data_IF_024167904578
#
_entry.id   IF_024167904578
#
_cell.length_a   1.000
_cell.length_b   1.000
_cell.length_c   1.000
_cell.angle_alpha   90.00
_cell.angle_beta   90.00
_cell.angle_gamma   90.00
#
_symmetry.space_group_name_H-M   'P 1'
#
loop_
_entity.id
_entity.type
_entity.pdbx_description
1 polymer ?
#
# COMPACT_ATOMS: atom_id res chain seq x y z
N UNK A 1 -13.61 -19.41 -26.78
CA UNK A 1 -13.24 -17.96 -26.50
C UNK A 1 -12.67 -18.22 -25.04
N UNK A 2 -11.50 -18.46 -24.58
CA UNK A 2 -11.01 -18.42 -23.07
C UNK A 2 -11.56 -17.26 -22.17
N UNK A 3 -11.64 -18.03 -20.96
CA UNK A 3 -12.25 -16.31 -19.94
C UNK A 3 -11.57 -16.42 -18.67
N UNK A 4 -10.59 -15.17 -18.94
CA UNK A 4 -9.96 -14.93 -17.61
C UNK A 4 -10.66 -13.94 -16.79
N UNK A 5 -11.21 -14.31 -15.46
CA UNK A 5 -11.38 -13.20 -14.37
C UNK A 5 -10.30 -13.06 -13.72
N UNK A 6 -9.84 -11.67 -13.46
CA UNK A 6 -8.51 -11.11 -12.44
C UNK A 6 -9.46 -10.50 -11.37
N UNK A 7 -9.44 -10.43 -10.29
CA UNK A 7 -10.29 -10.08 -9.25
C UNK A 7 -9.47 -8.91 -8.55
N UNK A 8 -9.08 -7.82 -8.26
CA UNK A 8 -8.01 -7.05 -7.71
C UNK A 8 -7.28 -6.26 -8.86
N UNK A 9 -7.96 -5.09 -8.84
CA UNK A 9 -6.70 -4.33 -9.62
C UNK A 9 -5.67 -3.36 -8.91
N UNK A 10 -4.76 -4.09 -7.89
CA UNK A 10 -3.50 -3.61 -7.44
C UNK A 10 -2.47 -3.69 -8.39
N UNK A 11 -0.98 -3.64 -7.68
CA UNK A 11 0.10 -3.56 -8.43
C UNK A 11 0.19 -4.76 -9.44
N UNK A 12 -0.29 -5.85 -8.95
CA UNK A 12 -0.07 -7.25 -9.72
C UNK A 12 -1.38 -7.34 -10.81
N UNK A 13 -2.82 -7.11 -10.19
CA UNK A 13 -3.65 -7.74 -10.45
C UNK A 13 -4.35 -6.70 -11.94
N UNK A 14 -3.61 -5.31 -11.92
CA UNK A 14 -4.20 -4.60 -13.06
C UNK A 14 -2.85 -4.89 -13.69
N UNK A 15 -1.55 -4.82 -13.47
CA UNK A 15 -0.91 -5.11 -14.50
C UNK A 15 -1.11 -6.47 -15.21
N UNK A 16 -1.69 -7.31 -14.63
CA UNK A 16 -1.56 -8.65 -15.48
C UNK A 16 -2.84 -8.41 -16.51
N UNK A 17 -4.12 -7.92 -16.22
CA UNK A 17 -5.29 -7.86 -17.10
C UNK A 17 -4.62 -6.99 -17.70
N UNK A 18 -3.80 -6.13 -17.76
CA UNK A 18 -3.69 -5.08 -19.21
C UNK A 18 -2.73 -5.87 -20.18
N UNK A 19 -1.90 -6.73 -19.61
CA UNK A 19 -1.24 -7.87 -20.08
C UNK A 19 -2.03 -8.41 -20.54
N UNK A 20 -2.75 -9.36 -20.40
CA UNK A 20 -4.01 -10.57 -20.64
C UNK A 20 -4.03 -9.81 -22.02
N UNK A 21 -5.46 -8.54 -22.00
CA UNK A 21 -6.02 -7.68 -22.80
C UNK A 21 -5.32 -6.97 -24.01
N UNK A 22 -3.71 -6.81 -23.73
CA UNK A 22 -2.85 -6.28 -25.13
C UNK A 22 -2.53 -7.39 -25.38
N UNK A 23 -2.51 -8.74 -25.51
CA UNK A 23 -2.18 -10.37 -25.93
C UNK A 23 -3.51 -10.55 -26.97
N UNK A 24 -4.68 -10.47 -25.89
CA UNK A 24 -5.38 -11.65 -26.14
C UNK A 24 -6.49 -10.89 -26.86
N UNK A 25 -6.74 -10.21 -26.68
CA UNK A 25 -8.24 -8.85 -27.28
C UNK A 25 -8.44 -9.40 -28.30
N UNK A 26 -9.80 -9.93 -28.10
CA UNK A 26 -10.47 -9.86 -30.02
C UNK A 26 -10.53 -9.18 -30.99
N UNK A 27 -10.30 -7.68 -30.48
CA UNK A 27 -10.36 -7.00 -31.66
C UNK A 27 -8.81 -6.38 -31.59
N UNK A 28 -7.64 -7.07 -31.25
CA UNK A 28 -6.20 -6.42 -31.20
C UNK A 28 -5.46 -8.03 -31.69
N UNK A 29 -6.13 -8.63 -31.65
CA UNK A 29 -5.54 -10.04 -32.06
C UNK A 29 -5.26 -10.17 -33.71
N UNK A 30 -4.75 -10.70 -34.48
CA UNK A 30 -4.74 -10.98 -35.84
C UNK A 30 -4.09 -12.35 -36.41
N UNK A 31 -4.51 -13.40 -35.10
CA UNK A 31 -4.33 -14.76 -35.49
C UNK A 31 -4.16 -15.96 -34.45
N UNK A 32 -3.78 -15.34 -33.59
CA UNK A 32 -3.82 -16.28 -32.15
C UNK A 32 -5.11 -16.54 -31.52
N UNK A 33 -4.89 -17.06 -30.20
CA UNK A 33 -5.69 -17.55 -29.52
C UNK A 33 -6.25 -16.46 -28.91
N UNK A 34 -7.70 -16.06 -28.53
CA UNK A 34 -8.60 -15.01 -27.88
C UNK A 34 -9.21 -15.88 -26.84
N UNK A 35 -8.97 -14.44 -26.35
CA UNK A 35 -9.70 -14.53 -24.55
C UNK A 35 -10.63 -13.29 -24.37
N UNK A 36 -11.23 -13.50 -23.41
CA UNK A 36 -11.95 -12.63 -22.25
C UNK A 36 -11.80 -12.38 -21.32
N UNK A 37 -11.09 -11.40 -21.23
CA UNK A 37 -10.17 -10.52 -20.18
C UNK A 37 -11.41 -9.88 -19.34
N UNK A 38 -11.72 -10.14 -17.98
CA UNK A 38 -12.58 -9.00 -17.12
C UNK A 38 -11.73 -9.15 -15.73
N UNK A 39 -11.60 -7.73 -15.52
CA UNK A 39 -11.12 -7.19 -14.36
C UNK A 39 -12.27 -6.67 -13.42
N UNK A 40 -12.23 -7.54 -12.31
CA UNK A 40 -13.12 -6.95 -11.01
C UNK A 40 -12.55 -6.08 -10.18
N UNK A 41 -12.84 -4.94 -9.59
CA UNK A 41 -12.49 -4.42 -8.51
C UNK A 41 -13.47 -3.97 -7.79
N UNK A 42 -13.60 -3.68 -6.17
CA UNK A 42 -14.39 -2.51 -5.51
C UNK A 42 -14.37 -1.47 -5.87
N UNK A 43 -13.47 -0.60 -6.36
CA UNK A 43 -12.97 0.65 -6.31
C UNK A 43 -13.37 0.92 -7.89
N UNK A 44 -13.10 2.11 -8.70
CA UNK A 44 -13.69 2.11 -10.01
C UNK A 44 -12.22 2.55 -10.32
N UNK A 45 -11.28 2.88 -9.54
CA UNK A 45 -9.89 3.34 -9.56
C UNK A 45 -8.82 2.75 -9.15
N UNK A 46 -7.72 2.76 -9.79
CA UNK A 46 -6.25 2.14 -8.83
C UNK A 46 -5.56 3.39 -8.48
N UNK A 47 -4.65 3.31 -7.19
CA UNK A 47 -3.86 3.55 -6.86
C UNK A 47 -2.50 3.09 -6.18
N UNK A 48 -1.24 3.63 -6.68
CA UNK A 48 -0.43 2.82 -6.29
C UNK A 48 0.08 3.36 -4.53
N UNK A 49 -0.18 2.08 -4.05
CA UNK A 49 -0.55 2.07 -2.84
C UNK A 49 0.86 2.64 -1.91
N UNK A 50 2.11 1.94 -2.37
CA UNK A 50 3.20 2.80 -1.42
C UNK A 50 3.28 4.60 -1.08
N UNK A 51 2.04 5.09 -1.99
CA UNK A 51 2.19 6.27 -2.45
C UNK A 51 1.28 6.98 -1.05
N UNK A 52 0.61 6.55 -0.53
CA UNK A 52 -0.36 6.17 0.68
C UNK A 52 0.28 7.42 1.57
N UNK A 53 1.35 7.03 1.88
CA UNK A 53 1.75 7.87 3.14
C UNK A 53 2.32 10.01 2.63
N UNK A 54 2.56 9.84 1.56
CA UNK A 54 2.41 11.21 1.02
C UNK A 54 1.10 11.91 0.72
N UNK A 55 0.15 11.24 0.44
CA UNK A 55 -1.36 11.60 0.66
C UNK A 55 -1.64 11.59 1.90
N UNK A 56 -1.78 10.95 2.66
CA UNK A 56 -1.52 10.53 4.56
C UNK A 56 -1.03 12.17 5.18
N UNK A 57 -0.09 12.67 4.30
CA UNK A 57 1.13 14.31 4.82
C UNK A 57 0.74 14.99 3.98
N UNK A 58 -0.45 14.90 2.83
CA UNK A 58 -0.70 16.01 1.94
C UNK A 58 0.35 16.76 1.28
N UNK A 59 1.41 16.02 1.08
CA UNK A 59 2.08 16.38 0.31
C UNK A 59 1.56 15.76 -1.38
N UNK A 60 0.80 14.51 -1.49
CA UNK A 60 0.43 14.19 -2.94
C UNK A 60 -1.08 14.69 -2.83
N UNK A 61 -1.70 15.18 -4.05
CA UNK A 61 -3.24 14.78 -4.65
C UNK A 61 -3.08 12.93 -4.96
N UNK A 62 -4.14 12.63 -4.19
CA UNK A 62 -4.11 11.47 -4.79
C UNK A 62 -5.48 11.31 -6.02
N UNK A 63 -5.70 12.19 -6.34
CA UNK A 63 -6.75 12.32 -7.85
C UNK A 63 -6.11 12.49 -9.01
N UNK A 64 -4.68 13.17 -9.04
CA UNK A 64 -3.43 13.30 -9.80
C UNK A 64 -3.00 11.47 -10.50
N UNK A 65 -2.66 10.83 -9.26
CA UNK A 65 -2.59 9.46 -9.29
C UNK A 65 -3.14 8.60 -9.81
N UNK A 66 -4.77 8.85 -9.31
CA UNK A 66 -5.53 7.93 -9.75
C UNK A 66 -5.75 7.41 -11.31
N UNK A 67 -5.55 5.98 -11.30
CA UNK A 67 -6.30 5.34 -13.21
C UNK A 67 -7.22 4.88 -13.06
N UNK A 68 -8.12 5.22 -13.39
CA UNK A 68 -9.96 4.73 -13.88
C UNK A 68 -9.60 3.16 -14.50
N UNK A 69 -10.19 2.41 -13.91
CA UNK A 69 -9.95 1.11 -14.84
C UNK A 69 -10.99 1.00 -15.82
N UNK A 70 -11.93 2.01 -16.26
CA UNK A 70 -12.48 1.61 -16.87
C UNK A 70 -12.49 2.19 -18.55
N UNK A 71 -11.35 3.27 -18.02
CA UNK A 71 -10.22 3.95 -18.99
C UNK A 71 -9.43 2.84 -19.66
N UNK A 72 -8.95 2.34 -18.53
CA UNK A 72 -7.66 1.37 -18.75
C UNK A 72 -8.20 0.01 -19.74
N UNK A 73 -9.32 -0.33 -19.30
CA UNK A 73 -10.18 -1.43 -20.09
C UNK A 73 -9.85 -1.27 -21.60
N UNK A 74 -10.58 -0.18 -21.60
CA UNK A 74 -11.12 0.37 -23.06
C UNK A 74 -9.30 0.23 -24.06
N UNK A 75 -8.60 1.40 -23.17
CA UNK A 75 -7.41 1.20 -24.14
C UNK A 75 -6.49 -0.39 -24.32
N UNK A 76 -6.18 -0.82 -23.28
CA UNK A 76 -5.88 -2.48 -23.18
C UNK A 76 -6.78 -3.45 -24.24
N UNK A 77 -7.89 -3.32 -24.00
CA UNK A 77 -9.12 -4.54 -24.40
C UNK A 77 -9.35 -5.55 -23.59
N UNK A 78 -9.17 -5.14 -22.17
CA UNK A 78 -10.32 -5.93 -21.15
C UNK A 78 -11.65 -5.55 -20.85
N UNK A 79 -12.33 -5.94 -20.37
CA UNK A 79 -13.93 -5.18 -19.91
C UNK A 79 -13.16 -5.44 -18.34
N UNK A 80 -13.92 -3.71 -17.42
CA UNK A 80 -14.19 -4.15 -16.30
C UNK A 80 -15.92 -3.98 -15.62
N UNK A 81 -15.91 -4.54 -14.78
CA UNK A 81 -16.75 -5.05 -13.47
C UNK A 81 -16.47 -4.52 -12.23
N UNK A 82 -17.29 -3.35 -11.40
CA UNK A 82 -17.11 -2.92 -10.50
C UNK A 82 -18.16 -3.86 -9.32
N UNK A 83 -17.21 -3.96 -8.05
CA UNK A 83 -18.15 -5.22 -7.59
C UNK A 83 -17.09 -6.16 -6.53
N UNK A 84 -17.42 -5.97 -5.31
CA UNK A 84 -16.66 -6.91 -4.21
C UNK A 84 -17.20 -8.34 -4.63
N UNK A 85 -15.75 -9.35 -4.59
CA UNK A 85 -15.92 -10.72 -4.48
C UNK A 85 -16.81 -10.83 -2.87
N UNK A 86 -17.76 -11.94 -3.30
CA UNK A 86 -18.21 -12.19 -2.35
C UNK A 86 -18.68 -13.87 -1.67
N UNK A 87 -18.46 -14.42 -3.27
CA UNK A 87 -18.69 -15.86 -3.40
C UNK A 87 -17.75 -16.66 -4.68
N UNK A 88 -17.77 -18.07 -3.91
CA UNK A 88 -17.24 -19.03 -5.57
C UNK A 88 -17.97 -20.00 -5.02
N UNK A 89 -17.74 -20.71 -6.57
CA UNK A 89 -18.96 -22.12 -6.86
C UNK A 89 -17.76 -22.41 -8.18
N UNK A 90 -16.86 -23.25 -7.14
CA UNK A 90 -15.65 -23.93 -8.22
C UNK A 90 -16.61 -25.04 -9.20
N UNK A 91 -17.08 -25.85 -8.54
CA UNK A 91 -18.00 -26.90 -9.38
C UNK A 91 -18.26 -26.28 -10.71
N UNK A 92 -19.37 -25.15 -10.49
CA UNK A 92 -19.61 -24.69 -11.59
C UNK A 92 -18.77 -23.55 -12.13
N UNK A 93 -17.54 -23.21 -11.67
CA UNK A 93 -16.59 -22.00 -11.78
C UNK A 93 -17.18 -20.54 -12.33
N UNK A 94 -17.69 -20.57 -11.61
CA UNK A 94 -18.37 -18.86 -11.35
C UNK A 94 -18.58 -18.27 -9.64
N UNK A 95 -18.41 -17.07 -9.93
CA UNK A 95 -17.81 -15.89 -8.90
C UNK A 95 -19.03 -15.28 -8.59
N UNK A 96 -19.52 -14.90 -7.39
CA UNK A 96 -20.42 -13.52 -7.13
C UNK A 96 -19.60 -12.18 -7.08
N UNK A 97 -20.15 -11.62 -7.01
CA UNK A 97 -19.94 -10.10 -7.07
C UNK A 97 -21.36 -9.47 -6.04
N UNK A 98 -20.91 -8.72 -5.13
CA UNK A 98 -22.13 -7.47 -4.41
C UNK A 98 -22.65 -7.16 -5.27
N UNK A 99 -23.64 -6.68 -4.82
CA UNK A 99 -24.27 -5.15 -5.18
C UNK A 99 -23.45 -4.01 -4.80
N UNK A 100 -23.38 -2.80 -5.72
CA UNK A 100 -23.27 -1.56 -5.63
C UNK A 100 -24.16 -0.62 -5.49
N UNK A 101 -23.70 0.36 -4.33
CA UNK A 101 -24.24 1.42 -4.23
C UNK A 101 -23.71 2.69 -4.49
N UNK A 102 -24.43 3.45 -4.82
CA UNK A 102 -24.23 5.36 -5.28
C UNK A 102 -23.85 5.76 -4.24
N UNK A 103 -23.40 6.94 -4.11
CA UNK A 103 -22.97 7.95 -2.47
C UNK A 103 -23.80 7.88 -2.59
N UNK A 104 -25.52 8.47 -2.61
CA UNK A 104 -26.84 8.57 -2.03
C UNK A 104 -27.58 6.93 -1.37
N UNK A 105 -26.99 6.15 -1.49
CA UNK A 105 -26.92 4.69 -1.23
C UNK A 105 -27.73 4.17 -1.80
N UNK A 106 -28.33 4.30 -2.92
CA UNK A 106 -29.12 3.49 -4.21
C UNK A 106 -28.50 2.45 -4.97
N UNK A 107 -28.86 1.96 -5.36
CA UNK A 107 -28.25 0.54 -5.92
C UNK A 107 -27.96 0.83 -7.26
N UNK A 108 -26.93 1.14 -7.38
CA UNK A 108 -26.01 1.16 -8.96
C UNK A 108 -25.86 -0.16 -9.87
N UNK A 109 -25.34 -1.20 -8.82
CA UNK A 109 -25.44 -2.12 -9.89
C UNK A 109 -25.60 -3.73 -8.78
N UNK A 110 -26.44 -4.59 -9.35
CA UNK A 110 -27.09 -5.46 -8.74
C UNK A 110 -25.70 -6.67 -8.15
N UNK A 111 -26.25 -7.51 -7.49
CA UNK A 111 -25.78 -9.24 -7.13
C UNK A 111 -25.39 -9.57 -8.67
N UNK A 112 -24.51 -10.26 -8.90
CA UNK A 112 -23.91 -11.07 -10.17
C UNK A 112 -23.04 -12.32 -10.25
N UNK A 113 -23.23 -13.00 -11.15
CA UNK A 113 -22.63 -14.06 -11.23
C UNK A 113 -21.81 -13.93 -12.53
N UNK A 114 -20.09 -13.91 -12.65
CA UNK A 114 -19.29 -14.16 -13.29
C UNK A 114 -18.94 -15.63 -13.49
N UNK A 115 -18.94 -16.44 -14.65
CA UNK A 115 -18.47 -17.59 -15.48
C UNK A 115 -16.86 -17.09 -15.38
N UNK A 116 -16.10 -18.56 -15.56
CA UNK A 116 -14.78 -18.20 -15.59
C UNK A 116 -14.28 -19.47 -16.06
N UNK A 117 -13.19 -19.58 -17.07
CA UNK A 117 -12.27 -20.84 -17.27
C UNK A 117 -10.94 -21.05 -16.47
N UNK A 118 -10.48 -19.42 -15.87
CA UNK A 118 -9.60 -19.33 -15.30
C UNK A 118 -9.77 -17.94 -14.27
N UNK A 119 -9.73 -18.15 -13.32
CA UNK A 119 -9.69 -17.16 -12.08
C UNK A 119 -8.34 -16.82 -11.60
N UNK A 120 -8.38 -15.27 -11.68
CA UNK A 120 -6.77 -15.24 -10.75
C UNK A 120 -7.11 -14.37 -9.31
N UNK A 121 -7.42 -14.15 -8.32
CA UNK A 121 -7.54 -13.36 -7.24
C UNK A 121 -6.10 -12.60 -6.77
N UNK A 122 -6.31 -11.46 -6.92
CA UNK A 122 -5.36 -10.66 -6.73
C UNK A 122 -5.90 -9.31 -5.73
N UNK A 123 -6.33 -9.59 -4.95
CA UNK A 123 -7.02 -8.37 -4.14
C UNK A 123 -6.33 -8.16 -2.28
N UNK A 124 -5.42 -8.27 -2.34
CA UNK A 124 -4.36 -7.80 -1.70
C UNK A 124 -4.20 -8.31 -0.13
N UNK A 125 -4.45 -7.39 0.42
CA UNK A 125 -4.36 -7.32 1.89
C UNK A 125 -5.14 -6.10 2.42
N UNK A 126 -5.12 -6.27 4.03
CA UNK A 126 -5.91 -5.39 4.85
C UNK A 126 -4.93 -5.36 6.27
N UNK A 127 -5.02 -4.28 6.83
CA UNK A 127 -4.34 -3.76 8.43
C UNK A 127 -4.13 -5.02 9.24
N UNK A 128 -3.72 -5.47 9.72
CA UNK A 128 -3.63 -6.66 11.31
C UNK A 128 -3.48 -5.99 12.73
N UNK A 129 -4.83 -5.49 13.27
CA UNK A 129 -4.45 -5.19 14.10
C UNK A 129 -4.21 -6.22 15.72
N UNK A 130 -4.15 -7.34 15.23
CA UNK A 130 -3.39 -8.38 16.11
C UNK A 130 -3.96 -8.67 17.40
N UNK A 131 -5.30 -8.34 17.66
CA UNK A 131 -6.63 -8.20 18.42
C UNK A 131 -6.04 -7.19 19.58
N UNK A 132 -5.02 -6.47 19.38
CA UNK A 132 -4.90 -5.50 20.46
C UNK A 132 -6.02 -4.78 20.60
N UNK A 133 -6.72 -4.20 21.64
CA UNK A 133 -7.87 -3.53 22.47
C UNK A 133 -7.86 -2.40 21.93
N UNK A 134 -9.27 -1.98 21.16
CA UNK A 134 -9.51 -0.70 20.49
C UNK A 134 -8.37 0.38 19.28
N UNK A 135 -7.90 -0.79 19.34
CA UNK A 135 -6.87 -0.72 18.12
C UNK A 135 -7.35 -0.60 16.58
N UNK A 136 -8.71 -0.91 16.51
CA UNK A 136 -9.37 -0.87 14.82
C UNK A 136 -10.64 0.03 15.05
N UNK A 137 -10.91 0.48 16.44
CA UNK A 137 -11.56 1.74 16.80
C UNK A 137 -11.17 2.82 17.02
N UNK A 138 -9.71 2.69 17.73
CA UNK A 138 -9.26 4.51 18.10
C UNK A 138 -8.09 4.53 17.37
N UNK A 139 -7.59 4.23 16.52
CA UNK A 139 -6.76 4.44 15.39
C UNK A 139 -7.06 4.60 13.82
N UNK A 140 -6.39 5.17 13.06
CA UNK A 140 -6.34 5.02 11.61
C UNK A 140 -5.62 3.92 10.99
N UNK A 141 -5.77 3.17 9.86
CA UNK A 141 -4.89 2.80 9.12
C UNK A 141 -4.86 3.15 8.07
N UNK A 142 -3.98 2.45 7.07
CA UNK A 142 -3.21 3.79 5.85
C UNK A 142 -3.02 2.49 4.88
N UNK A 143 -4.26 1.86 4.37
CA UNK A 143 -4.29 0.80 3.26
C UNK A 143 -5.48 1.28 2.11
N UNK A 144 -6.01 2.34 2.34
CA UNK A 144 -6.62 3.00 1.03
C UNK A 144 -6.33 4.86 1.03
N UNK A 145 -6.98 5.06 0.09
CA UNK A 145 -7.10 6.58 -0.27
C UNK A 145 -7.92 7.06 0.95
N UNK A 146 -9.07 7.34 0.97
CA UNK A 146 -9.99 7.29 2.01
C UNK A 146 -9.38 7.38 3.38
N UNK A 147 -8.72 6.61 3.84
CA UNK A 147 -8.05 6.08 5.01
C UNK A 147 -6.89 7.25 5.28
N UNK A 148 -6.33 7.79 4.14
CA UNK A 148 -5.16 8.63 4.29
C UNK A 148 -5.49 9.78 3.64
N UNK A 149 -7.02 10.19 3.57
CA UNK A 149 -7.63 11.81 3.58
C UNK A 149 -8.43 11.70 4.79
N UNK A 150 -8.96 10.68 5.53
CA UNK A 150 -9.46 10.88 7.10
C UNK A 150 -8.16 11.21 7.50
N UNK A 151 -6.92 10.50 7.99
CA UNK A 151 -5.78 11.34 8.27
C UNK A 151 -5.27 12.44 8.38
N UNK A 152 -4.96 13.00 7.17
CA UNK A 152 -5.03 13.86 6.79
C UNK A 152 -5.99 15.32 7.19
N UNK A 153 -7.38 15.18 7.29
CA UNK A 153 -7.83 15.87 7.70
C UNK A 153 -8.64 16.13 8.67
N UNK A 154 -8.14 14.96 9.63
CA UNK A 154 -7.80 15.10 11.37
C UNK A 154 -6.75 15.94 11.74
N UNK A 155 -5.45 15.64 11.04
CA UNK A 155 -4.36 16.08 11.27
C UNK A 155 -4.74 17.69 11.42
N UNK A 156 -4.99 18.08 9.98
CA UNK A 156 -5.10 19.53 9.90
C UNK A 156 -6.23 19.96 11.16
N UNK A 157 -7.48 19.67 11.41
CA UNK A 157 -8.71 19.79 12.38
C UNK A 157 -7.54 19.84 14.08
N UNK A 158 -6.80 18.91 14.40
CA UNK A 158 -5.94 18.99 15.55
C UNK A 158 -5.54 20.38 15.30
N UNK A 159 -4.29 20.34 14.02
CA UNK A 159 -3.81 21.81 14.42
C UNK A 159 -4.43 23.34 14.18
N UNK A 160 -5.63 23.17 13.73
CA UNK A 160 -6.37 24.42 13.91
C UNK A 160 -6.63 25.09 15.41
N UNK A 161 -7.40 23.25 15.77
CA UNK A 161 -7.57 23.63 17.30
C UNK A 161 -6.85 24.16 17.97
N UNK A 162 -5.55 23.77 17.75
CA UNK A 162 -4.51 24.00 19.08
C UNK A 162 -3.95 25.58 18.88
N UNK A 163 -3.76 25.78 17.28
CA UNK A 163 -3.84 27.23 17.08
C UNK A 163 -4.58 28.40 17.35
N UNK A 164 -5.79 27.68 17.46
CA UNK A 164 -6.95 28.82 18.44
C UNK A 164 -6.97 28.74 19.80
N UNK A 165 -6.46 27.57 20.45
CA UNK A 165 -5.95 27.52 21.77
C UNK A 165 -4.70 28.40 22.37
N UNK A 166 -4.31 29.04 21.59
CA UNK A 166 -3.03 29.55 21.88
C UNK A 166 -3.76 30.82 22.21
N UNK A 167 -5.13 31.19 22.15
CA UNK A 167 -5.80 32.60 22.50
C UNK A 167 -6.28 32.77 23.74
N UNK A 168 -6.62 31.52 24.57
CA UNK A 168 -7.39 31.61 25.73
C UNK A 168 -6.36 31.84 26.80
N UNK A 169 -6.50 33.36 27.38
CA UNK A 169 -6.35 33.55 28.54
C UNK A 169 -6.37 32.30 29.27
N UNK A 170 -5.69 31.43 30.09
CA UNK A 170 -5.54 30.81 30.76
C UNK A 170 -5.64 31.63 32.16
N UNK A 171 -7.25 31.77 33.15
CA UNK A 171 -7.69 32.44 34.10
C UNK A 171 -7.37 30.81 34.75
N UNK A 172 -6.23 31.05 35.72
CA UNK A 172 -5.89 29.62 36.39
C UNK A 172 -5.22 28.56 36.07
N UNK A 173 -3.69 28.68 35.91
CA UNK A 173 -2.80 27.70 36.60
C UNK A 173 -1.38 28.61 36.83
N UNK A 174 -0.89 28.46 37.59
CA UNK A 174 0.11 29.53 38.14
C UNK A 174 1.60 27.70 37.98
N UNK A 175 2.24 27.95 36.75
CA UNK A 175 2.97 27.03 36.65
C UNK A 175 3.91 27.73 36.06
N UNK A 176 5.33 27.94 36.77
CA UNK A 176 6.15 28.74 35.57
C UNK A 176 7.31 27.37 35.05
N UNK A 177 7.11 26.96 33.63
CA UNK A 177 7.96 25.93 32.99
C UNK A 177 6.58 26.11 31.70
N UNK A 178 7.77 26.89 30.63
CA UNK A 178 7.38 26.54 28.76
C UNK A 178 6.91 24.77 28.70
N UNK A 179 5.81 24.54 28.80
CA UNK A 179 5.66 23.14 28.34
C UNK A 179 6.23 22.25 27.57
N UNK A 180 7.42 21.41 28.03
CA UNK A 180 8.33 20.71 26.90
C UNK A 180 7.48 19.87 26.20
N UNK A 181 6.07 19.31 26.02
CA UNK A 181 5.44 19.05 25.59
C UNK A 181 5.16 19.40 24.11
N UNK A 182 4.52 18.81 22.76
CA UNK A 182 4.54 19.06 21.93
C UNK A 182 2.64 19.19 21.97
N UNK A 183 2.09 20.06 21.47
CA UNK A 183 0.64 20.47 21.40
C UNK A 183 -0.23 19.57 21.05
N UNK A 184 0.77 18.99 19.93
CA UNK A 184 -0.17 17.93 19.14
C UNK A 184 0.82 16.63 19.01
N UNK A 185 0.10 15.72 19.39
CA UNK A 185 0.86 14.05 19.38
C UNK A 185 0.50 13.23 18.25
N UNK A 186 1.07 12.88 17.38
CA UNK A 186 1.07 11.97 16.42
C UNK A 186 1.47 10.28 17.40
N UNK A 187 1.13 9.41 17.52
CA UNK A 187 1.94 7.71 17.52
C UNK A 187 1.44 7.34 16.39
N UNK A 188 2.80 6.58 15.66
CA UNK A 188 2.75 5.75 14.53
C UNK A 188 3.25 4.51 15.19
N UNK A 189 2.24 3.28 14.93
CA UNK A 189 2.24 2.09 15.60
C UNK A 189 2.81 1.18 14.47
N UNK A 190 4.12 0.63 14.82
CA UNK A 190 4.46 -0.36 13.37
C UNK A 190 5.97 0.54 13.15
N UNK A 191 7.20 0.19 12.90
CA UNK A 191 8.65 0.73 12.62
C UNK A 191 8.38 -0.06 11.12
N UNK A 192 8.07 -0.26 10.24
CA UNK A 192 7.59 -0.77 9.33
C UNK A 192 8.32 0.29 8.04
N UNK A 193 8.27 -0.36 6.51
CA UNK A 193 8.67 0.75 5.48
C UNK A 193 7.41 2.00 5.55
N UNK A 194 6.02 1.56 5.70
CA UNK A 194 4.71 2.32 5.52
C UNK A 194 4.95 3.04 6.97
N UNK A 195 5.06 2.82 8.49
CA UNK A 195 5.49 4.02 9.39
C UNK A 195 6.63 4.58 9.54
N UNK A 196 7.54 4.12 8.76
CA UNK A 196 9.15 5.06 8.65
C UNK A 196 8.92 6.31 7.80
N UNK A 197 8.39 5.91 6.34
CA UNK A 197 7.73 6.96 5.36
C UNK A 197 6.83 7.58 6.32
N UNK A 198 5.67 7.57 6.88
CA UNK A 198 5.23 8.58 7.26
C UNK A 198 5.73 9.27 8.04
N UNK A 199 6.49 8.80 8.81
CA UNK A 199 7.26 9.66 10.18
C UNK A 199 8.05 10.91 9.45
N UNK A 200 8.39 10.15 8.12
CA UNK A 200 9.56 11.74 7.76
C UNK A 200 8.71 11.99 6.97
N UNK A 201 7.72 11.97 6.05
CA UNK A 201 7.26 12.48 5.41
C UNK A 201 6.37 13.95 6.15
N UNK A 202 5.84 13.72 7.31
CA UNK A 202 4.78 14.37 8.67
C UNK A 202 6.07 15.45 9.12
N UNK A 203 7.15 15.03 9.22
CA UNK A 203 8.23 16.06 9.37
C UNK A 203 8.06 17.41 7.91
N UNK A 204 8.38 16.79 7.17
CA UNK A 204 8.44 17.36 5.61
C UNK A 204 6.95 17.96 5.75
N UNK A 205 5.89 17.64 5.68
CA UNK A 205 4.70 18.62 5.71
C UNK A 205 4.32 19.54 6.80
N UNK A 206 4.88 19.02 8.12
CA UNK A 206 4.80 20.16 9.19
C UNK A 206 5.29 21.55 8.84
N UNK A 207 6.43 21.49 7.52
CA UNK A 207 6.97 22.89 7.19
C UNK A 207 6.19 23.57 6.38
N UNK A 208 5.21 22.70 6.17
CA UNK A 208 4.34 23.46 5.04
C UNK A 208 2.65 23.46 5.92
N UNK A 209 2.94 23.62 7.28
CA UNK A 209 1.49 24.10 7.43
C UNK A 209 1.40 25.61 8.14
N UNK A 210 2.62 26.07 8.33
CA UNK A 210 3.29 26.92 8.44
C UNK A 210 2.99 28.35 7.34
N UNK A 211 2.59 27.62 6.13
CA UNK A 211 1.89 28.36 4.57
C UNK A 211 0.91 28.19 4.91
N UNK A 212 0.27 27.68 5.61
CA UNK A 212 -1.51 27.49 5.62
C UNK A 212 -2.03 28.97 6.55
N UNK A 213 -1.29 29.62 7.06
CA UNK A 213 -1.14 30.98 8.25
C UNK A 213 -1.50 30.63 9.57
N UNK A 214 -0.86 29.23 10.11
CA UNK A 214 -0.74 28.15 11.13
C UNK A 214 0.58 29.22 11.69
N UNK A 215 0.76 30.64 11.81
CA UNK A 215 1.33 31.08 12.49
C UNK A 215 2.35 31.25 13.48
N UNK A 216 1.29 31.02 14.71
CA UNK A 216 1.68 30.43 15.93
C UNK A 216 1.92 28.90 16.68
N UNK A 217 2.08 28.09 15.98
CA UNK A 217 2.48 26.92 15.75
C UNK A 217 3.58 26.93 15.14
N UNK A 218 4.44 26.74 16.05
CA UNK A 218 6.27 25.92 15.70
C UNK A 218 5.68 24.51 15.19
N UNK A 219 5.84 24.03 14.00
CA UNK A 219 5.62 22.97 13.35
C UNK A 219 6.57 22.06 13.94
N UNK A 220 8.12 22.07 14.10
CA UNK A 220 8.78 21.06 14.73
C UNK A 220 8.82 20.96 16.34
N UNK A 221 7.99 21.72 16.89
CA UNK A 221 8.27 21.99 18.39
C UNK A 221 6.99 21.59 18.85
N UNK A 222 5.68 22.36 17.91
CA UNK A 222 4.31 21.27 18.58
C UNK A 222 3.84 20.70 18.25
N UNK A 223 4.03 20.01 16.74
CA UNK A 223 3.63 18.64 16.29
C UNK A 223 4.76 17.66 16.67
N UNK A 224 4.07 16.41 17.52
CA UNK A 224 5.44 15.21 18.12
C UNK A 224 4.77 14.05 17.50
N UNK A 225 6.01 13.18 17.44
CA UNK A 225 5.58 12.02 16.15
C UNK A 225 6.56 11.22 17.15
N UNK A 226 5.56 9.94 17.16
CA UNK A 226 6.14 9.03 18.54
C UNK A 226 5.61 7.52 17.53
N UNK A 227 7.06 7.11 16.89
CA UNK A 227 6.82 5.43 16.47
C UNK A 227 6.97 4.66 17.20
N UNK A 228 6.37 4.11 17.71
CA UNK A 228 6.22 2.77 18.68
C UNK A 228 6.61 1.19 17.54
N UNK A 229 7.67 0.39 17.70
CA UNK A 229 7.89 -0.79 17.28
C UNK A 229 7.80 -1.80 18.18
N UNK A 230 7.59 -3.31 18.38
CA UNK A 230 7.55 -4.24 18.70
C UNK A 230 8.94 -4.97 19.01
N UNK A 231 9.62 -4.51 17.64
CA UNK A 231 10.76 -5.11 17.27
C UNK A 231 12.17 -4.66 18.11
N UNK A 232 13.29 -4.79 17.93
CA UNK A 232 14.37 -4.22 18.64
C UNK A 232 15.10 -3.38 17.31
N UNK A 233 14.72 -3.08 16.27
CA UNK A 233 14.63 -1.76 15.50
C UNK A 233 13.58 -1.98 14.29
N UNK A 234 13.73 -0.77 13.93
CA UNK A 234 12.65 -0.15 12.52
C UNK A 234 13.27 -1.24 11.56
N UNK A 235 12.37 -0.90 10.84
CA UNK A 235 12.95 -1.38 8.79
C UNK A 235 13.30 -2.94 9.11
N UNK A 236 12.70 -4.16 9.93
CA UNK A 236 13.49 -5.21 10.44
C UNK A 236 13.70 -6.23 9.06
N UNK A 237 12.81 -6.06 8.30
CA UNK A 237 13.14 -6.45 6.62
C UNK A 237 14.46 -6.11 6.20
N UNK A 238 14.95 -5.05 6.59
CA UNK A 238 16.53 -4.63 5.50
C UNK A 238 17.17 -4.99 6.40
N UNK A 239 18.83 -4.68 6.11
CA UNK A 239 19.73 -4.74 6.56
C UNK A 239 19.80 -3.86 7.97
N UNK A 240 20.94 -4.37 9.22
CA UNK A 240 20.97 -4.05 9.95
C UNK A 240 21.27 -2.65 9.71
N UNK A 241 22.50 -1.83 9.38
CA UNK A 241 23.31 -1.14 8.99
C UNK A 241 22.08 0.13 8.52
N UNK A 242 21.66 -0.28 7.75
CA UNK A 242 20.25 0.41 7.02
C UNK A 242 19.05 0.73 7.94
N UNK A 243 19.05 0.46 9.21
CA UNK A 243 17.54 0.22 10.19
C UNK A 243 18.56 1.05 10.90
N UNK A 244 19.75 1.41 11.37
CA UNK A 244 20.64 2.26 12.27
C UNK A 244 20.10 3.34 11.61
N UNK A 245 21.19 3.88 10.69
CA UNK A 245 21.03 4.46 9.99
C UNK A 245 19.97 5.22 9.51
N UNK A 246 18.75 4.88 9.02
CA UNK A 246 17.37 5.63 9.42
C UNK A 246 16.96 6.21 10.76
N UNK A 247 17.02 4.98 11.68
CA UNK A 247 16.74 5.63 13.01
C UNK A 247 17.21 6.47 13.36
N UNK A 248 18.72 6.55 13.38
CA UNK A 248 19.61 7.73 13.42
C UNK A 248 18.86 9.29 12.60
N UNK A 249 18.53 9.26 11.40
CA UNK A 249 17.88 10.06 10.41
C UNK A 249 16.74 10.38 11.20
N UNK A 250 16.00 9.65 11.55
CA UNK A 250 14.40 9.58 12.27
C UNK A 250 14.85 10.85 13.15
N UNK A 251 15.52 10.53 14.45
CA UNK A 251 16.06 11.15 15.58
C UNK A 251 16.70 12.37 15.40
N UNK A 252 17.28 12.74 14.49
CA UNK A 252 17.33 13.92 14.02
C UNK A 252 16.33 15.00 13.62
N UNK A 253 15.36 14.17 12.91
CA UNK A 253 13.96 14.83 11.98
C UNK A 253 12.90 14.97 13.37
N UNK A 254 12.95 14.67 14.53
CA UNK A 254 12.67 15.08 16.07
C UNK A 254 11.38 14.21 15.71
N UNK A 255 11.78 12.75 15.73
CA UNK A 255 10.57 11.98 15.79
C UNK A 255 11.78 11.16 16.40
N UNK A 256 10.21 10.60 17.58
CA UNK A 256 10.78 9.94 19.17
C UNK A 256 10.36 8.51 18.65
N UNK A 257 11.59 7.57 18.79
CA UNK A 257 11.48 6.01 18.34
C UNK A 257 11.06 5.26 19.87
N UNK A 258 10.29 4.85 19.79
CA UNK A 258 9.96 3.63 21.16
C UNK A 258 10.15 2.15 20.33
N UNK A 259 10.89 1.12 20.69
CA UNK A 259 11.71 0.16 20.09
C UNK A 259 11.71 -0.29 21.17
N UNK A 260 11.31 -2.42 21.07
CA UNK A 260 11.36 -3.09 22.08
C UNK A 260 9.83 -2.86 22.35
N UNK A 261 8.67 -1.82 22.30
CA UNK A 261 7.77 -1.60 22.76
C UNK A 261 6.00 -2.11 21.82
N UNK A 262 5.76 -3.30 22.35
CA UNK A 262 4.24 -4.41 21.76
C UNK A 262 3.47 -2.63 22.63
N UNK A 263 2.46 -2.60 21.36
CA UNK A 263 1.13 -1.89 21.85
C UNK A 263 0.31 -3.24 22.60
N UNK A 264 -0.19 -2.82 23.80
CA UNK A 264 -1.18 -3.33 24.38
C UNK A 264 -2.91 -3.20 24.29
N UNK A 265 -2.68 -1.48 24.11
CA UNK A 265 -4.38 -1.14 23.98
C UNK A 265 -4.12 0.13 23.42
N UNK A 266 -5.06 0.52 22.37
CA UNK A 266 -5.21 1.99 21.82
C UNK A 266 -6.47 2.27 22.68
N UNK A 267 -7.19 3.60 23.11
CA UNK A 267 -7.67 4.19 23.97
C UNK A 267 -8.12 5.95 23.36
N UNK A 268 -9.24 6.73 23.57
CA UNK A 268 -9.27 7.86 23.18
C UNK A 268 -7.66 8.71 23.99
N UNK A 269 -7.10 9.28 23.13
CA UNK A 269 -6.21 10.13 23.54
C UNK A 269 -4.78 9.59 24.12
N UNK A 270 -4.59 7.85 23.75
CA UNK A 270 -3.48 7.48 24.62
C UNK A 270 -3.19 6.35 23.97
N UNK A 271 -2.12 5.51 23.61
CA UNK A 271 -1.64 4.37 23.45
C UNK A 271 -0.93 3.86 24.54
N UNK A 272 -0.96 2.67 25.14
CA UNK A 272 -0.46 1.72 26.64
C UNK A 272 0.39 0.31 25.71
N UNK A 273 1.44 1.01 26.09
CA UNK A 273 2.43 -0.33 25.85
C UNK A 273 2.48 -1.54 26.72
N UNK A 274 2.78 -2.60 26.15
CA UNK A 274 3.00 -3.88 27.56
C UNK A 274 3.93 -3.83 28.44
N UNK A 275 4.87 -2.78 28.40
CA UNK A 275 5.89 -2.57 29.39
C UNK A 275 5.42 -1.35 30.60
N UNK A 276 3.80 -1.19 30.28
CA UNK A 276 3.02 0.18 31.04
C UNK A 276 3.83 1.70 30.53
N UNK A 277 4.33 1.37 29.68
CA UNK A 277 4.26 3.16 29.06
C UNK A 277 3.21 3.55 28.39
N UNK A 278 2.74 4.98 28.74
CA UNK A 278 1.83 5.40 27.96
C UNK A 278 2.25 6.80 27.40
N UNK A 279 1.79 6.92 26.07
CA UNK A 279 1.82 7.92 25.36
C UNK A 279 0.57 8.81 25.11
N UNK A 280 0.61 10.07 25.13
CA UNK A 280 -0.17 10.55 24.80
C UNK A 280 -0.42 10.47 23.50
N UNK A 281 -1.40 10.71 22.55
CA UNK A 281 -1.77 10.78 21.16
C UNK A 281 -3.13 11.17 20.74
N UNK A 282 -3.19 12.63 20.16
CA UNK A 282 -4.52 12.89 19.61
C UNK A 282 -4.68 12.20 18.17
N UNK A 283 -3.69 11.73 17.83
CA UNK A 283 -3.95 10.55 16.54
C UNK A 283 -3.13 9.67 16.51
N UNK A 284 -3.89 8.29 17.09
CA UNK A 284 -3.12 6.81 16.28
C UNK A 284 -3.10 6.42 15.47
N UNK A 285 -2.30 6.20 14.66
CA UNK A 285 -1.32 5.54 13.22
C UNK A 285 -1.32 3.98 13.21
N UNK A 286 -2.17 3.27 12.96
CA UNK A 286 -1.64 1.75 12.25
C UNK A 286 -1.36 1.01 11.51
N UNK A 287 0.03 1.55 11.23
CA UNK A 287 0.87 0.74 10.20
C UNK A 287 1.81 -0.62 10.74
N UNK A 288 1.59 -1.03 11.65
CA UNK A 288 2.07 -2.41 12.12
C UNK A 288 1.04 -3.62 11.70
N UNK A 289 1.68 -4.08 10.42
CA UNK A 289 1.37 -5.65 9.95
C UNK A 289 0.09 -5.63 8.78
N UNK A 290 0.11 -6.48 8.23
CA UNK A 290 -1.18 -7.42 6.95
C UNK A 290 -1.48 -8.60 7.57
N UNK A 291 -2.46 -8.40 6.98
CA UNK A 291 -3.39 -10.06 6.47
C UNK A 291 -4.00 -10.22 5.46
N UNK A 292 -4.56 -11.21 5.06
CA UNK A 292 -5.52 -11.22 3.97
C UNK A 292 -6.82 -10.86 4.22
N UNK A 293 -7.96 -10.24 3.26
CA UNK A 293 -9.23 -10.32 3.59
C UNK A 293 -9.48 -11.43 3.75
N UNK A 294 -10.45 -11.44 4.89
CA UNK A 294 -11.20 -12.48 5.39
C UNK A 294 -12.39 -13.09 4.53
N UNK A 295 -12.87 -12.57 3.19
CA UNK A 295 -13.33 -13.29 2.15
C UNK A 295 -12.97 -14.29 1.68
N UNK A 296 -11.42 -14.26 1.59
CA UNK A 296 -10.60 -15.69 1.17
C UNK A 296 -10.80 -16.82 2.11
N UNK A 297 -11.07 -16.29 3.20
CA UNK A 297 -11.33 -18.01 4.02
C UNK A 297 -12.77 -18.47 3.46
N UNK A 298 -13.76 -17.34 2.96
CA UNK A 298 -15.22 -18.13 2.91
C UNK A 298 -15.64 -18.54 1.00
N UNK A 299 -14.78 -18.59 0.74
CA UNK A 299 -14.49 -19.12 -0.96
C UNK A 299 -14.35 -20.58 -0.82
N UNK A 300 -15.58 -21.28 -1.03
CA UNK A 300 -15.71 -22.82 -1.21
C UNK A 300 -14.41 -23.93 -1.16
N UNK A 301 -14.41 -23.65 0.78
CA UNK A 301 -13.37 -24.59 0.75
C UNK A 301 -11.52 -24.03 0.57
N UNK A 302 -11.09 -23.19 -0.02
CA UNK A 302 -10.03 -22.87 -0.35
C UNK A 302 -8.76 -22.43 0.64
N UNK A 303 -7.89 -23.35 0.17
CA UNK A 303 -7.00 -23.31 1.43
C UNK A 303 -6.59 -22.09 2.14
N UNK A 304 -6.30 -21.62 3.50
CA UNK A 304 -5.64 -20.05 3.46
C UNK A 304 -4.37 -20.68 5.00
N UNK A 305 -3.63 -20.06 5.03
CA UNK A 305 -2.76 -20.33 5.88
C UNK A 305 -3.70 -18.84 7.39
N UNK A 306 -2.58 -19.09 8.46
CA UNK A 306 -2.71 -18.68 9.86
C UNK A 306 -2.75 -16.31 9.39
N UNK A 307 -2.38 -15.96 8.31
CA UNK A 307 -2.50 -14.74 7.99
C UNK A 307 -4.17 -14.48 6.83
N UNK A 308 -5.03 -15.65 6.56
CA UNK A 308 -6.08 -15.85 5.72
C UNK A 308 -5.55 -15.82 4.65
N UNK A 309 -4.01 -16.01 3.89
CA UNK A 309 -3.74 -15.78 2.50
C UNK A 309 -4.01 -17.21 2.15
N UNK A 310 -4.46 -17.31 0.88
CA UNK A 310 -4.67 -18.60 -0.58
C UNK A 310 -3.00 -19.08 -0.37
N UNK A 311 -3.22 -20.24 -0.09
CA UNK A 311 -2.16 -21.45 -0.22
C UNK A 311 -1.98 -21.81 -1.79
N UNK A 312 -0.66 -21.84 -2.13
CA UNK A 312 -0.41 -21.45 -3.54
C UNK A 312 0.83 -22.25 -3.85
N UNK A 313 0.84 -23.39 -5.30
CA UNK A 313 1.74 -23.88 -5.78
C UNK A 313 3.17 -22.70 -6.53
N UNK A 314 4.04 -23.08 -6.03
CA UNK A 314 5.04 -22.62 -7.10
C UNK A 314 4.90 -21.62 -8.80
N UNK A 315 3.82 -22.54 -9.13
CA UNK A 315 3.06 -22.12 -10.33
C UNK A 315 1.91 -20.95 -9.92
N UNK A 316 2.19 -20.81 -8.92
CA UNK A 316 0.53 -19.68 -8.66
C UNK A 316 -0.58 -20.30 -8.37
N UNK A 317 -1.01 -21.68 -8.73
CA UNK A 317 -2.46 -22.50 -8.99
C UNK A 317 -2.76 -22.41 -7.41
N UNK A 318 -3.87 -22.50 -6.85
CA UNK A 318 -4.32 -23.22 -5.31
C UNK A 318 -3.72 -24.38 -5.71
N UNK A 319 -3.42 -25.18 -4.12
CA UNK A 319 -3.43 -26.17 -4.34
C UNK A 319 -4.10 -27.13 -4.59
N UNK A 320 -5.63 -27.51 -4.29
CA UNK A 320 -6.80 -27.45 -4.64
C UNK A 320 -7.67 -27.70 -6.18
N UNK A 321 -7.32 -25.92 -6.50
CA UNK A 321 -7.46 -26.28 -7.97
C UNK A 321 -6.94 -25.29 -9.01
N UNK A 322 -6.72 -26.39 -10.04
CA UNK A 322 -5.73 -26.12 -11.38
C UNK A 322 -6.37 -24.71 -12.21
N UNK A 323 -7.36 -24.33 -12.17
CA UNK A 323 -8.32 -23.42 -12.74
C UNK A 323 -7.76 -21.96 -11.99
N UNK A 324 -7.79 -22.12 -10.43
CA UNK A 324 -7.32 -20.82 -9.93
C UNK A 324 -6.19 -20.20 -9.33
N UNK A 325 -5.61 -19.14 -9.32
CA UNK A 325 -4.33 -18.43 -9.36
C UNK A 325 -4.66 -17.11 -8.23
N UNK A 326 -3.46 -17.16 -7.52
CA UNK A 326 -3.65 -16.54 -6.35
C UNK A 326 -2.37 -15.53 -6.30
N UNK A 327 -1.87 -14.57 -6.36
CA UNK A 327 -0.77 -13.64 -6.45
C UNK A 327 -0.67 -11.92 -5.34
N UNK A 328 0.55 -11.87 -5.08
CA UNK A 328 0.26 -10.49 -4.53
C UNK A 328 0.07 -11.15 -2.96
N UNK A 329 -0.48 -10.01 -2.13
CA UNK A 329 -0.61 -10.12 -0.75
C UNK A 329 -1.12 -11.31 0.09
N UNK A 330 -1.99 -11.61 -0.65
CA UNK A 330 -3.45 -12.34 -0.79
C UNK A 330 -2.82 -14.05 -1.24
N UNK A 331 -1.86 -14.25 -1.10
CA UNK A 331 -1.22 -15.52 -1.90
C UNK A 331 0.12 -15.63 -0.94
N UNK A 332 -0.07 -17.04 -0.26
CA UNK A 332 1.30 -17.46 0.71
C UNK A 332 1.72 -18.86 -0.65
N UNK A 333 2.81 -17.88 -1.13
CA UNK A 333 3.54 -18.75 -2.16
C UNK A 333 5.15 -18.30 -1.66
N UNK A 334 5.23 -19.82 -1.66
CA UNK A 334 6.41 -20.46 -1.03
C UNK A 334 7.60 -20.03 -2.12
N UNK A 335 8.72 -19.59 -0.73
CA UNK A 335 10.20 -18.50 -1.61
C UNK A 335 11.37 -19.86 -0.83
N UNK A 336 11.51 -20.90 -2.45
CA UNK A 336 12.41 -21.76 -2.37
C UNK A 336 13.76 -21.35 -1.63
N UNK A 337 14.55 -22.18 -0.89
CA UNK A 337 15.85 -21.98 0.20
C UNK A 337 15.50 -20.77 1.48
N UNK A 338 14.13 -20.31 1.65
CA UNK A 338 13.68 -19.47 2.73
C UNK A 338 12.63 -20.57 3.85
N UNK A 339 12.89 -20.07 5.29
CA UNK A 339 11.83 -20.65 5.75
C UNK A 339 10.44 -19.81 5.55
N UNK A 340 10.40 -18.77 5.41
CA UNK A 340 9.33 -17.69 4.84
C UNK A 340 8.86 -18.09 3.45
N UNK A 341 7.32 -17.72 3.00
CA UNK A 341 6.36 -17.27 2.08
C UNK A 341 7.10 -15.88 1.56
N UNK A 342 6.67 -15.74 -0.06
CA UNK A 342 7.20 -14.26 -0.80
C UNK A 342 6.87 -13.31 0.11
N UNK A 343 7.00 -11.71 0.23
CA UNK A 343 6.64 -11.29 1.28
C UNK A 343 6.38 -10.38 0.26
N UNK A 344 5.35 -9.68 1.02
CA UNK A 344 3.91 -8.61 0.61
C UNK A 344 4.32 -7.20 0.59
N UNK A 345 4.96 -7.65 -0.75
CA UNK A 345 5.47 -6.41 -1.35
C UNK A 345 4.89 -5.98 -3.12
N UNK A 346 5.11 -5.28 -3.32
CA UNK A 346 4.37 -5.00 -4.84
C UNK A 346 5.39 -4.92 -5.47
N UNK A 347 6.90 -5.53 -5.61
CA UNK A 347 7.58 -6.33 -6.11
C UNK A 347 7.37 -7.20 -6.39
N UNK A 348 6.90 -8.28 -5.24
CA UNK A 348 6.87 -9.63 -5.21
C UNK A 348 5.16 -9.62 -6.61
N UNK A 349 4.35 -8.86 -6.03
CA UNK A 349 3.24 -8.53 -7.10
C UNK A 349 3.49 -8.45 -8.52
N UNK A 350 4.58 -7.86 -8.98
CA UNK A 350 4.90 -7.40 -10.00
C UNK A 350 5.77 -8.52 -10.67
N UNK A 351 6.73 -9.05 -10.02
CA UNK A 351 7.21 -10.30 -10.29
C UNK A 351 6.05 -11.23 -10.74
N UNK A 352 5.19 -11.90 -10.03
CA UNK A 352 4.28 -12.79 -10.12
C UNK A 352 3.42 -12.75 -10.61
N UNK A 353 2.62 -11.28 -11.35
CA UNK A 353 2.03 -10.84 -12.58
C UNK A 353 2.66 -11.64 -13.37
N UNK A 354 3.94 -10.89 -13.83
CA UNK A 354 4.90 -11.05 -15.00
C UNK A 354 5.07 -12.50 -15.19
N UNK A 355 5.33 -13.30 -14.14
CA UNK A 355 5.74 -14.75 -14.27
C UNK A 355 4.19 -15.35 -14.82
N UNK A 356 3.26 -14.88 -13.93
CA UNK A 356 2.01 -15.32 -14.61
C UNK A 356 0.96 -15.36 -16.27
N UNK A 357 1.86 -14.17 -16.77
CA UNK A 357 1.96 -13.89 -18.06
C UNK A 357 2.29 -14.89 -19.01
N UNK A 358 3.54 -15.19 -18.79
CA UNK A 358 4.22 -16.61 -19.20
C UNK A 358 3.46 -17.62 -18.95
N UNK A 359 2.83 -18.27 -17.63
CA UNK A 359 2.12 -19.70 -17.26
C UNK A 359 0.77 -19.15 -17.69
N UNK A 360 0.36 -18.49 -17.95
CA UNK A 360 -1.06 -18.40 -18.91
C UNK A 360 -1.05 -18.58 -19.65
N UNK A 361 0.03 -18.32 -20.77
CA UNK A 361 0.62 -18.49 -22.29
C UNK A 361 1.01 -20.01 -22.46
N UNK A 362 1.45 -20.41 -21.24
CA UNK A 362 1.61 -21.82 -21.69
C UNK A 362 0.21 -22.47 -21.55
N UNK A 363 -0.42 -22.41 -20.92
CA UNK A 363 -2.11 -23.27 -20.29
C UNK A 363 -2.60 -23.03 -21.78
N UNK A 364 -2.39 -21.73 -22.43
CA UNK A 364 -3.67 -21.82 -23.54
C UNK A 364 -2.63 -22.94 -24.84
N UNK A 365 -1.73 -22.50 -24.56
CA UNK A 365 -0.73 -23.79 -25.52
C UNK A 365 -0.89 -25.34 -25.03
N UNK A 366 -1.60 -25.46 -23.89
CA UNK A 366 -1.43 -27.07 -23.28
C UNK A 366 0.11 -27.43 -23.06
N UNK A 367 0.78 -26.35 -22.70
CA UNK A 367 2.06 -26.27 -22.32
C UNK A 367 2.31 -26.87 -20.35
N UNK A 368 3.00 -27.40 -20.14
CA UNK A 368 3.21 -27.22 -18.44
C UNK A 368 3.56 -25.78 -18.10
N UNK A 369 3.31 -25.77 -16.70
CA UNK A 369 3.84 -24.40 -16.02
C UNK A 369 4.81 -24.91 -16.05
N UNK A 370 5.61 -23.15 -16.35
CA UNK A 370 6.72 -23.33 -15.39
C UNK A 370 6.54 -22.73 -13.97
N UNK A 371 7.64 -22.44 -13.11
CA UNK A 371 7.49 -22.37 -12.11
C UNK A 371 8.44 -21.36 -11.19
N UNK A 372 7.71 -20.35 -10.58
CA UNK A 372 8.14 -19.08 -10.29
C UNK A 372 8.80 -19.48 -9.04
N UNK A 373 10.07 -18.13 -8.65
CA UNK A 373 11.01 -17.95 -8.06
C UNK A 373 11.23 -16.58 -8.00
N UNK A 374 11.19 -15.98 -6.50
CA UNK A 374 10.90 -14.79 -6.49
C UNK A 374 12.46 -14.01 -5.91
N UNK A 375 12.25 -12.80 -6.76
CA UNK A 375 14.27 -12.53 -6.70
C UNK A 375 14.02 -11.18 -5.86
N UNK A 376 14.58 -11.30 -4.48
CA UNK A 376 14.87 -10.04 -3.99
C UNK A 376 15.36 -9.19 -4.31
N UNK A 377 14.63 -7.54 -5.14
CA UNK A 377 15.81 -6.49 -5.16
C UNK A 377 16.29 -5.89 -4.59
N UNK A 378 16.10 -5.72 -3.14
CA UNK A 378 16.48 -5.36 -2.43
C UNK A 378 14.74 -4.44 -2.01
N UNK A 379 15.19 -3.33 -1.15
CA UNK A 379 14.26 -2.51 -0.65
C UNK A 379 14.61 -1.64 -0.40
N UNK A 380 13.79 -0.17 -0.63
CA UNK A 380 13.75 0.98 -0.55
C UNK A 380 13.13 1.66 0.32
N UNK A 381 13.26 3.07 1.44
CA UNK A 381 12.20 3.72 2.18
C UNK A 381 12.79 5.24 1.56
N UNK A 382 11.70 5.50 1.50
CA UNK A 382 11.66 7.04 1.40
C UNK A 382 11.70 7.89 2.77
N UNK A 383 12.40 8.87 2.92
CA UNK A 383 12.29 9.89 3.77
C UNK A 383 12.25 11.49 3.68
N UNK A 384 11.08 11.43 2.57
CA UNK A 384 10.62 12.56 2.05
C UNK A 384 11.86 13.61 1.68
N UNK A 385 11.79 14.91 1.43
CA UNK A 385 13.21 15.60 1.17
C UNK A 385 14.68 15.56 1.81
N UNK A 386 14.38 14.77 2.74
CA UNK A 386 15.92 14.78 3.77
C UNK A 386 16.93 13.66 3.26
N UNK A 387 16.41 12.45 2.63
CA UNK A 387 17.19 11.71 1.91
C UNK A 387 15.94 10.62 1.28
N UNK A 388 16.68 9.48 0.93
CA UNK A 388 16.53 8.14 0.55
C UNK A 388 17.39 7.24 1.29
N UNK A 389 16.81 5.75 1.60
CA UNK A 389 18.09 5.01 2.17
C UNK A 389 17.82 3.76 1.85
N UNK A 390 18.46 2.86 1.29
CA UNK A 390 18.06 1.50 0.95
C UNK A 390 19.31 0.41 0.73
N UNK A 391 18.89 -0.95 0.32
CA UNK A 391 19.80 -1.75 0.19
C UNK A 391 19.79 -2.48 -0.84
N UNK A 392 20.35 -2.81 -2.11
CA UNK A 392 20.20 -3.49 -2.92
C UNK A 392 21.31 -4.51 -3.00
N UNK A 393 20.59 -6.08 -3.87
CA UNK A 393 20.91 -7.12 -3.96
C UNK A 393 21.02 -7.43 -5.63
N UNK A 394 22.43 -7.27 -5.85
CA UNK A 394 22.68 -8.31 -7.59
C UNK A 394 23.77 -8.12 -8.13
N UNK A 395 24.53 -9.26 -8.28
CA UNK A 395 24.66 -10.10 -9.43
C UNK A 395 25.89 -9.57 -10.46
N UNK A 396 26.18 -8.44 -10.45
CA UNK A 396 27.00 -8.02 -12.15
C UNK A 396 28.45 -7.28 -11.15
N UNK A 397 28.36 -6.90 -9.88
CA UNK A 397 29.42 -6.97 -9.03
C UNK A 397 28.87 -6.99 -7.73
N UNK A 398 29.74 -8.47 -7.36
CA UNK A 398 29.57 -8.63 -6.17
C UNK A 398 29.62 -8.36 -5.24
N UNK A 399 28.45 -8.00 -4.06
CA UNK A 399 28.09 -7.17 -3.06
C UNK A 399 26.98 -6.53 -2.48
N UNK A 400 26.87 -6.07 -1.25
CA UNK A 400 25.53 -5.74 -1.05
C UNK A 400 25.76 -3.73 -0.49
N UNK A 401 25.76 -3.22 -1.29
CA UNK A 401 25.86 -1.71 -1.17
C UNK A 401 24.72 -1.10 -0.79
N UNK A 402 24.73 -0.23 0.24
CA UNK A 402 24.12 0.39 1.18
C UNK A 402 24.44 2.12 -0.05
N UNK A 403 22.67 2.29 -0.35
CA UNK A 403 22.72 3.35 -1.82
C UNK A 403 21.70 4.37 -0.62
N UNK A 404 22.09 5.49 -0.14
CA UNK A 404 22.19 6.88 0.25
C UNK A 404 21.59 7.93 -0.32
N UNK A 405 21.08 8.83 -0.18
CA UNK A 405 20.79 9.96 -1.27
C UNK A 405 20.41 9.50 -2.02
N UNK A 406 20.22 10.15 -3.34
CA UNK A 406 19.84 10.72 -4.73
C UNK A 406 19.53 9.09 -5.71
N UNK A 407 20.31 8.43 -5.29
CA UNK A 407 20.45 7.39 -6.34
C UNK A 407 19.28 6.34 -5.33
N UNK A 408 19.32 6.30 -4.13
CA UNK A 408 18.09 5.70 -4.02
C UNK A 408 16.65 6.14 -4.03
N UNK A 409 16.74 7.77 -4.06
CA UNK A 409 15.40 7.99 -4.00
C UNK A 409 14.94 7.89 -5.53
N UNK A 410 16.27 7.93 -6.89
CA UNK A 410 15.74 7.65 -8.06
C UNK A 410 15.31 6.05 -8.21
N UNK A 411 16.22 5.23 -7.08
CA UNK A 411 15.69 3.32 -7.63
C UNK A 411 14.44 3.93 -6.96
N UNK A 412 13.47 4.29 -5.61
CA UNK A 412 12.16 4.44 -5.16
C UNK A 412 11.22 4.97 -6.66
N UNK A 413 11.68 5.91 -7.40
CA UNK A 413 10.67 6.35 -8.11
C UNK A 413 10.76 5.33 -9.24
N UNK A 414 11.72 4.93 -9.35
CA UNK A 414 12.25 3.61 -10.87
C UNK A 414 11.34 2.46 -10.55
N UNK A 415 10.25 2.37 -9.09
CA UNK A 415 9.61 1.39 -9.19
C UNK A 415 7.92 1.54 -9.72
N UNK A 416 7.66 2.97 -9.10
CA UNK A 416 6.52 3.77 -9.95
C UNK A 416 6.55 3.79 -10.98
N UNK A 417 7.89 4.43 -11.55
CA UNK A 417 7.70 4.26 -13.43
C UNK A 417 7.97 2.87 -13.87
N UNK A 418 8.31 2.07 -13.35
CA UNK A 418 8.02 0.34 -13.93
C UNK A 418 6.66 0.10 -14.13
N UNK A 419 6.25 0.50 -12.73
CA UNK A 419 4.44 -0.05 -12.77
C UNK A 419 3.98 1.07 -13.71
N UNK A 420 4.17 2.38 -13.69
CA UNK A 420 3.93 3.53 -15.02
C UNK A 420 3.94 2.60 -16.66
N UNK A 421 5.09 1.98 -16.74
CA UNK A 421 5.67 1.32 -17.85
C UNK A 421 5.08 0.45 -18.49
N UNK A 422 4.70 -0.50 -17.60
CA UNK A 422 3.62 -1.74 -17.49
C UNK A 422 2.37 -1.85 -17.13
N UNK A 423 1.71 -0.39 -17.22
CA UNK A 423 0.22 -0.26 -17.66
C UNK A 423 0.35 0.42 -19.24
N UNK A 424 1.23 1.56 -19.47
CA UNK A 424 1.11 3.00 -20.33
C UNK A 424 2.13 1.79 -21.24
N UNK A 425 2.63 1.22 -21.10
CA UNK A 425 4.25 1.28 -21.98
C UNK A 425 5.87 2.30 -21.83
N UNK A 426 6.30 2.08 -21.92
CA UNK A 426 7.83 2.57 -22.29
C UNK A 426 7.94 3.97 -22.72
N UNK A 427 7.02 4.56 -23.58
CA UNK A 427 7.75 5.44 -24.07
C UNK A 427 6.45 6.82 -23.53
N UNK A 428 5.25 6.57 -23.18
CA UNK A 428 4.34 7.11 -22.23
C UNK A 428 4.70 7.30 -20.80
N UNK A 429 5.72 6.24 -20.32
CA UNK A 429 6.52 6.44 -18.99
C UNK A 429 7.55 7.45 -18.56
N UNK A 430 8.01 7.31 -20.11
CA UNK A 430 9.45 8.49 -20.17
C UNK A 430 8.64 9.95 -20.48
N UNK A 431 7.47 10.19 -21.28
CA UNK A 431 6.90 11.52 -21.49
C UNK A 431 6.44 12.16 -20.13
N UNK A 432 5.63 10.98 -19.53
CA UNK A 432 5.11 11.34 -17.81
C UNK A 432 5.71 11.56 -17.03
N UNK A 433 7.19 11.67 -16.75
CA UNK A 433 8.24 11.61 -16.58
C UNK A 433 8.43 13.08 -16.54
N UNK A 434 8.60 13.51 -17.90
CA UNK A 434 9.33 14.47 -18.06
C UNK A 434 8.08 15.46 -18.21
N UNK A 435 6.99 15.31 -18.10
CA UNK A 435 6.06 16.39 -17.46
C UNK A 435 5.58 16.80 -16.42
N UNK A 436 6.00 15.71 -15.56
CA UNK A 436 5.92 15.92 -14.23
C UNK A 436 6.92 16.89 -13.73
N UNK A 437 8.66 16.55 -13.80
CA UNK A 437 9.68 17.32 -14.12
C UNK A 437 9.11 18.67 -14.21
N UNK A 438 8.66 19.31 -15.36
CA UNK A 438 7.95 20.41 -15.99
C UNK A 438 6.61 20.97 -15.29
N UNK A 439 5.83 19.94 -14.86
CA UNK A 439 4.92 20.37 -13.43
C UNK A 439 5.17 20.96 -11.85
N UNK A 440 6.32 20.04 -12.16
CA UNK A 440 6.83 20.43 -10.48
C UNK A 440 7.42 21.69 -9.83
N UNK A 441 7.55 23.15 -11.31
CA UNK A 441 7.80 24.47 -10.93
C UNK A 441 6.75 24.99 -11.09
N UNK A 442 5.52 24.51 -11.00
CA UNK A 442 3.98 25.38 -11.39
C UNK A 442 2.94 24.99 -10.00
N UNK A 443 3.32 23.80 -9.75
CA UNK A 443 2.02 23.14 -8.46
C UNK A 443 2.61 23.67 -7.20
N UNK A 444 1.55 23.92 -6.20
CA UNK A 444 1.50 24.57 -4.66
C UNK A 444 1.98 22.66 -4.17
N UNK A 445 3.21 22.88 -3.33
CA UNK A 445 3.47 21.71 -2.44
C UNK A 445 2.96 20.84 -1.98
N UNK A 446 1.95 21.22 -1.09
CA UNK A 446 0.72 20.79 -0.19
C UNK A 446 -0.36 21.22 -0.81
N UNK A 447 -1.59 20.48 -0.78
CA UNK A 447 -2.74 21.07 -1.35
C UNK A 447 -3.85 20.66 -0.41
N UNK A 448 -4.92 22.09 -0.35
CA UNK A 448 -5.79 22.12 0.99
C UNK A 448 -7.06 21.66 0.60
N UNK A 449 -7.08 21.12 -0.67
CA UNK A 449 -8.29 20.33 -0.76
C UNK A 449 -8.11 19.10 -1.49
#
# INVERSE_FOLDING_TARGET
MHRFIVVGGGAGGLELATRLGDRYAPHKNRGGPRAQVTLVDRYPTHIWKPLLHEVAAGSMDPFTQELEYAAQARWHGFEFQQGELTGLDRANKRLTLSTVLDDDGAELLPVRELEYDTLIIAIGSTTAFFGVNGAAEFSLALDTVSQAERFRKRLIAACMRAEHQVHEPVESQSSTSPSTEPRIQVAIVGGGATGVELSAELRNTAQVLSAYGLHKLDPRHDVGIVLIEAGPRILPALQERVSTATAELLTKLGVKLMIGETVAEVAPGVVRTASGKTVRADLTVWAAGIKAPAVLSQLDGLPVNRLGQLIVRRTLQIEIDDNIFALGDCAACPWPGNERNVPPRAQAAHQQASFLMKALAARLDNKPLPEFTYRDFGSLVSLGHFSAVGNLMGGVIGGNMLIEGLFARFMYMSLYRLHIAALHGYARMVLDTFAHWLRRTTLPRVKLH
#
